data_IF_828699400096
#
_entry.id   IF_828699400096
#
_cell.length_a   1.000
_cell.length_b   1.000
_cell.length_c   1.000
_cell.angle_alpha   90.00
_cell.angle_beta   90.00
_cell.angle_gamma   90.00
#
_symmetry.space_group_name_H-M   'P 1'
#
loop_
_entity.id
_entity.type
_entity.pdbx_description
1 polymer ?
#
# COMPACT_ATOMS: atom_id res chain seq x y z
N UNK A 1 4.71 -6.76 0.38
CA UNK A 1 3.56 -5.77 -0.54
C UNK A 1 1.71 -6.18 -0.70
N UNK A 2 1.05 -5.35 -0.98
CA UNK A 2 -0.52 -5.83 -1.31
C UNK A 2 -1.27 -4.73 -1.54
N UNK A 3 -2.25 -5.23 -2.77
CA UNK A 3 -3.44 -4.38 -3.40
C UNK A 3 -4.09 -4.14 -2.37
N UNK A 4 -4.68 -3.02 -1.34
CA UNK A 4 -5.78 -2.60 -0.52
C UNK A 4 -6.38 -1.72 -1.22
N UNK A 5 -8.50 -2.10 -0.26
CA UNK A 5 -8.98 -1.16 -0.95
C UNK A 5 -9.12 -0.51 0.08
N UNK A 6 -9.17 1.32 -0.03
CA UNK A 6 -9.22 1.99 1.26
C UNK A 6 -10.06 2.77 0.75
N UNK A 7 -11.37 3.40 1.93
CA UNK A 7 -12.19 4.83 2.05
C UNK A 7 -10.98 6.07 2.90
N UNK A 8 -11.35 7.39 2.12
CA UNK A 8 -11.38 7.85 2.82
C UNK A 8 -11.87 9.01 3.84
N UNK A 9 -11.55 9.03 5.10
CA UNK A 9 -12.56 9.55 6.21
C UNK A 9 -12.55 10.90 6.18
N UNK A 10 -11.83 11.22 6.35
CA UNK A 10 -11.18 13.09 6.10
C UNK A 10 -10.18 13.25 5.43
N UNK A 11 -9.58 14.88 5.97
CA UNK A 11 -8.06 14.98 5.30
C UNK A 11 -6.91 14.42 5.74
N UNK A 12 -7.23 13.18 6.38
CA UNK A 12 -5.72 13.11 7.29
C UNK A 12 -5.99 11.48 7.29
N UNK A 13 -7.01 10.96 7.28
CA UNK A 13 -7.51 9.62 7.94
C UNK A 13 -7.76 8.52 6.77
N UNK A 14 -7.37 7.59 6.34
CA UNK A 14 -7.34 6.56 5.32
C UNK A 14 -7.46 5.13 6.06
N UNK A 15 -9.04 4.51 5.48
CA UNK A 15 -8.58 3.28 6.01
C UNK A 15 -8.29 2.47 5.43
N UNK A 16 -8.02 1.19 5.97
CA UNK A 16 -6.99 -0.06 5.13
C UNK A 16 -7.39 -1.31 4.99
N UNK A 17 -8.32 -1.99 4.49
CA UNK A 17 -8.75 -2.67 3.99
C UNK A 17 -8.09 -4.26 3.85
N UNK A 18 -7.69 -4.41 5.46
CA UNK A 18 -6.43 -5.71 5.59
C UNK A 18 -7.69 -6.81 5.23
N UNK A 19 -7.24 -7.84 4.65
CA UNK A 19 -8.26 -9.31 5.18
C UNK A 19 -6.69 -10.14 5.85
N UNK A 20 -7.28 -11.09 6.52
CA UNK A 20 -6.78 -11.74 7.59
C UNK A 20 -5.60 -12.12 6.98
N UNK A 21 -5.77 -12.52 5.88
CA UNK A 21 -4.67 -13.62 5.31
C UNK A 21 -3.43 -12.88 4.77
N UNK A 22 -3.52 -11.93 4.30
CA UNK A 22 -2.49 -10.62 3.96
C UNK A 22 -1.42 -10.80 4.85
N UNK A 23 0.09 -10.74 4.65
CA UNK A 23 1.11 -10.38 5.57
C UNK A 23 1.02 -8.85 6.50
N UNK A 24 0.55 -7.98 5.75
CA UNK A 24 -0.04 -6.76 6.70
C UNK A 24 -0.81 -7.25 7.47
N UNK A 25 -1.43 -7.94 7.83
CA UNK A 25 -1.73 -8.10 9.25
C UNK A 25 -1.19 -9.08 10.41
N UNK A 26 -0.09 -10.04 10.06
CA UNK A 26 1.19 -10.40 10.83
C UNK A 26 1.85 -9.52 11.16
N UNK A 27 2.48 -8.38 10.32
CA UNK A 27 3.06 -7.14 10.41
C UNK A 27 2.75 -6.24 11.45
N UNK A 28 1.34 -6.14 11.64
CA UNK A 28 0.37 -5.75 12.65
C UNK A 28 0.47 -6.03 14.07
N UNK A 29 0.65 -7.19 14.35
CA UNK A 29 0.85 -7.93 15.31
C UNK A 29 2.05 -7.92 15.98
N UNK A 30 3.12 -7.77 15.38
CA UNK A 30 4.52 -7.75 15.58
C UNK A 30 5.05 -6.46 16.23
N UNK A 31 4.33 -5.71 15.61
CA UNK A 31 4.87 -3.74 16.32
C UNK A 31 4.72 -4.01 17.68
N UNK A 32 3.34 -4.51 18.22
CA UNK A 32 2.74 -4.58 19.51
C UNK A 32 2.41 -3.07 20.42
N UNK A 33 1.25 -3.09 20.60
CA UNK A 33 -0.28 -2.49 20.77
C UNK A 33 0.35 -0.85 21.45
N UNK A 34 1.85 -0.62 21.61
CA UNK A 34 2.20 0.35 21.99
C UNK A 34 2.53 1.58 20.45
N UNK A 35 3.22 0.51 19.79
CA UNK A 35 3.92 1.27 18.52
C UNK A 35 2.92 1.85 17.24
N UNK A 36 3.38 2.60 16.64
CA UNK A 36 2.70 3.32 15.48
C UNK A 36 3.11 1.96 14.46
N UNK A 37 2.69 1.27 13.12
CA UNK A 37 3.18 0.93 12.51
C UNK A 37 2.81 1.77 11.10
N UNK A 38 4.03 1.96 10.98
CA UNK A 38 4.66 3.19 9.53
C UNK A 38 3.77 1.78 8.27
N UNK A 39 3.23 2.93 7.25
CA UNK A 39 2.60 2.45 6.37
C UNK A 39 2.87 3.60 4.84
N UNK A 40 2.97 2.89 3.98
CA UNK A 40 3.06 3.79 2.34
C UNK A 40 2.08 3.34 1.50
N UNK A 41 0.94 4.09 1.31
CA UNK A 41 0.61 3.93 -0.03
C UNK A 41 1.05 4.20 -1.18
N UNK A 42 1.16 3.59 -2.15
CA UNK A 42 1.57 3.87 -3.72
C UNK A 42 0.60 3.77 -4.45
N UNK A 43 0.11 4.92 -5.48
CA UNK A 43 -0.88 5.23 -6.24
C UNK A 43 0.15 5.50 -7.64
N UNK A 44 -0.85 4.31 -8.67
CA UNK A 44 -0.17 4.34 -10.37
C UNK A 44 0.82 3.35 -9.94
N UNK A 45 2.03 3.88 -11.27
CA UNK A 45 3.15 3.33 -11.21
C UNK A 45 2.39 2.32 -12.64
N UNK A 46 3.84 1.33 -12.91
CA UNK A 46 3.87 -0.25 -13.90
C UNK A 46 3.40 -0.71 -13.72
N UNK A 47 2.40 -1.34 -14.68
CA UNK A 47 1.77 -2.33 -14.29
C UNK A 47 1.93 -3.77 -13.63
N UNK A 48 3.35 -3.84 -14.16
CA UNK A 48 4.04 -5.06 -13.80
C UNK A 48 4.37 -4.57 -11.76
N UNK A 49 4.25 -3.98 -11.37
CA UNK A 49 4.73 -3.94 -10.41
C UNK A 49 2.83 -3.82 -9.61
N UNK A 50 1.69 -3.10 -10.11
CA UNK A 50 0.33 -3.53 -9.80
C UNK A 50 0.12 -4.88 -9.74
N UNK A 51 -0.01 -5.45 -10.77
CA UNK A 51 0.09 -6.77 -11.39
C UNK A 51 0.83 -8.11 -9.95
N UNK A 52 1.81 -7.63 -9.76
CA UNK A 52 3.04 -7.90 -8.42
C UNK A 52 2.04 -8.42 -6.98
N UNK A 53 1.65 -6.84 -6.43
CA UNK A 53 0.90 -6.64 -5.69
C UNK A 53 -0.30 -7.66 -5.51
N UNK A 54 -0.89 -7.92 -6.85
CA UNK A 54 -2.25 -9.17 -6.55
C UNK A 54 -1.82 -10.24 -6.31
N UNK A 55 -0.55 -11.29 -6.64
CA UNK A 55 -0.15 -12.32 -7.07
C UNK A 55 -0.01 -13.13 -5.76
N UNK A 56 -0.56 -14.28 -5.87
CA UNK A 56 -0.61 -15.13 -4.45
C UNK A 56 1.20 -16.01 -5.01
N UNK A 57 1.99 -15.23 -4.55
CA UNK A 57 3.73 -15.60 -4.45
C UNK A 57 3.81 -16.77 -3.17
N UNK A 58 4.78 -17.27 -3.47
CA UNK A 58 5.34 -17.99 -2.32
C UNK A 58 5.95 -17.26 -1.36
N UNK A 59 6.05 -17.51 -0.06
CA UNK A 59 7.16 -16.45 1.18
C UNK A 59 8.41 -16.03 0.84
N UNK A 60 9.05 -16.96 -0.18
CA UNK A 60 10.24 -16.79 -0.33
C UNK A 60 10.52 -16.35 -2.14
N UNK A 61 9.81 -15.86 -2.19
CA UNK A 61 9.42 -14.54 -3.50
C UNK A 61 8.87 -12.82 -3.12
N UNK A 62 9.96 -11.92 -3.16
CA UNK A 62 9.22 -10.64 -3.05
C UNK A 62 8.66 -10.02 -4.36
N UNK A 63 7.02 -9.72 -3.67
CA UNK A 63 6.52 -8.58 -4.85
C UNK A 63 7.38 -8.18 -5.78
N UNK A 64 8.49 -7.09 -4.86
CA UNK A 64 9.08 -6.36 -5.76
C UNK A 64 10.47 -7.03 -6.82
N UNK A 65 10.77 -8.13 -6.36
CA UNK A 65 11.28 -9.60 -7.34
C UNK A 65 10.52 -10.07 -8.70
N UNK A 66 9.58 -10.02 -8.44
CA UNK A 66 8.56 -10.72 -9.11
C UNK A 66 8.33 -9.43 -10.13
N UNK A 67 7.96 -8.07 -9.96
CA UNK A 67 7.92 -7.09 -10.58
C UNK A 67 8.52 -6.98 -11.39
N UNK A 68 10.34 -7.02 -11.10
CA UNK A 68 11.58 -6.98 -11.84
C UNK A 68 11.53 -7.84 -12.62
N UNK A 69 11.04 -9.38 -12.58
CA UNK A 69 10.97 -10.40 -13.50
C UNK A 69 10.20 -9.88 -14.51
N UNK A 70 8.48 -9.39 -14.30
CA UNK A 70 8.13 -9.44 -15.56
C UNK A 70 8.37 -8.31 -16.21
N UNK A 71 9.17 -7.14 -15.49
CA UNK A 71 9.41 -6.09 -16.24
C UNK A 71 10.26 -6.38 -17.06
N UNK A 72 10.90 -7.81 -16.67
CA UNK A 72 12.70 -7.99 -17.44
C UNK A 72 13.81 -6.94 -17.41
N UNK A 73 14.21 -6.09 -16.10
CA UNK A 73 14.64 -5.01 -15.35
C UNK A 73 14.61 -5.44 -14.19
N UNK A 74 15.73 -4.50 -13.67
CA UNK A 74 15.79 -4.43 -11.67
C UNK A 74 14.43 -3.35 -11.42
N UNK A 75 13.85 -3.77 -10.45
CA UNK A 75 12.81 -2.73 -10.51
C UNK A 75 13.70 -1.38 -9.31
N UNK A 76 13.59 -0.23 -9.59
CA UNK A 76 13.73 0.88 -8.97
C UNK A 76 13.35 1.26 -8.13
N UNK A 77 14.02 1.41 -6.17
CA UNK A 77 13.06 1.09 -5.47
C UNK A 77 14.09 2.70 -4.63
N UNK A 78 12.92 3.30 -4.07
CA UNK A 78 13.49 4.65 -3.68
C UNK A 78 12.89 4.50 -1.66
N UNK A 79 13.66 5.42 -0.62
CA UNK A 79 13.54 5.18 0.64
C UNK A 79 12.55 6.62 0.77
N UNK A 80 10.66 6.08 1.33
CA UNK A 80 10.11 6.82 2.61
C UNK A 80 11.03 8.15 2.84
N UNK A 81 10.20 9.23 2.90
CA UNK A 81 10.88 10.73 3.48
C UNK A 81 10.52 10.71 4.97
N UNK A 82 9.22 10.14 5.62
CA UNK A 82 8.63 10.16 6.90
C UNK A 82 8.71 8.77 7.14
N UNK A 83 9.35 7.77 7.02
CA UNK A 83 9.53 6.36 7.64
C UNK A 83 10.60 6.15 6.96
N UNK A 84 11.07 4.23 7.53
CA UNK A 84 12.36 3.63 7.01
C UNK A 84 11.60 2.59 5.87
N UNK A 85 10.08 2.76 5.09
CA UNK A 85 9.89 2.02 4.31
C UNK A 85 10.13 2.02 2.71
N UNK A 86 10.36 1.16 1.87
CA UNK A 86 11.02 1.34 0.88
C UNK A 86 9.79 1.16 -0.51
N UNK A 87 9.78 1.85 -1.33
CA UNK A 87 8.70 2.12 -2.13
C UNK A 87 9.23 2.04 -3.97
N UNK A 88 8.66 1.61 -4.91
CA UNK A 88 8.46 1.84 -6.29
C UNK A 88 8.97 3.03 -6.40
N UNK A 89 10.25 3.12 -6.83
CA UNK A 89 10.78 5.02 -7.69
C UNK A 89 9.84 5.23 -8.97
N UNK A 90 8.99 4.41 -9.52
CA UNK A 90 7.79 4.94 -10.98
C UNK A 90 6.86 5.12 -10.44
N UNK A 91 6.38 5.12 -9.21
CA UNK A 91 4.77 5.27 -8.69
C UNK A 91 4.62 7.05 -9.05
N UNK A 92 2.86 7.30 -9.09
CA UNK A 92 2.77 8.81 -9.42
C UNK A 92 2.58 9.10 -8.47
N UNK A 93 2.39 8.68 -7.46
CA UNK A 93 2.06 8.89 -6.11
C UNK A 93 2.80 7.98 -4.55
N UNK A 94 2.92 8.43 -3.71
CA UNK A 94 3.18 8.50 -2.18
C UNK A 94 2.61 8.88 -1.28
N UNK A 95 1.32 8.80 -0.60
CA UNK A 95 1.42 8.71 0.40
C UNK A 95 1.65 7.85 1.67
N UNK A 96 2.27 8.67 2.41
CA UNK A 96 3.10 8.29 3.80
C UNK A 96 2.57 8.34 5.02
N UNK A 97 2.55 7.43 5.71
CA UNK A 97 1.53 7.49 7.15
C UNK A 97 2.01 6.86 8.28
N UNK A 98 0.96 6.63 9.20
CA UNK A 98 0.97 4.91 9.96
C UNK A 98 -0.18 4.63 10.67
N UNK A 99 -0.10 3.40 10.98
CA UNK A 99 -1.38 3.15 11.76
C UNK A 99 -1.25 2.99 13.07
N UNK A 100 -2.60 3.09 13.81
CA UNK A 100 -2.51 2.90 15.31
C UNK A 100 -3.17 1.86 15.81
N UNK A 101 -2.36 0.73 16.53
CA UNK A 101 -3.23 -0.53 17.02
C UNK A 101 -4.03 -0.43 17.55
N UNK A 102 -5.35 -0.50 17.61
CA UNK A 102 -6.65 -0.58 18.17
C UNK A 102 -7.57 0.22 17.31
N UNK A 103 -7.08 1.45 16.61
CA UNK A 103 -7.70 1.96 15.72
C UNK A 103 -8.57 2.02 14.55
N UNK A 104 -9.88 1.85 14.73
CA UNK A 104 -10.54 1.17 13.66
C UNK A 104 -11.49 2.56 13.06
N UNK A 105 -12.09 2.26 11.76
CA UNK A 105 -13.60 3.26 11.29
C UNK A 105 -14.18 1.73 10.73
N UNK A 106 -15.46 2.36 10.56
CA UNK A 106 -16.69 1.24 9.59
C UNK A 106 -16.34 2.17 8.28
N UNK A 107 -15.59 0.64 7.62
CA UNK A 107 -15.49 0.65 6.14
C UNK A 107 -16.86 0.26 5.49
N UNK A 108 -17.47 1.06 4.11
CA UNK A 108 -18.33 0.50 3.22
C UNK A 108 -19.48 1.21 3.46
N UNK A 109 -20.61 0.70 2.83
CA UNK A 109 -20.38 -0.86 2.02
C UNK A 109 -20.00 -0.59 0.96
N UNK A 110 -19.36 -1.38 0.19
CA UNK A 110 -18.52 -1.04 -0.84
C UNK A 110 -19.19 -1.94 -1.69
N UNK A 111 -19.40 -1.83 -3.47
CA UNK A 111 -19.61 -2.47 -3.98
C UNK A 111 -17.97 -3.23 -4.71
N UNK A 112 -18.46 -4.46 -4.99
CA UNK A 112 -17.30 -5.35 -5.54
C UNK A 112 -17.57 -5.46 -6.96
N UNK A 113 -16.87 -6.18 -7.80
CA UNK A 113 -16.57 -6.31 -9.09
C UNK A 113 -17.92 -7.26 -9.88
N UNK A 114 -18.55 -7.89 -8.68
CA UNK A 114 -19.47 -8.56 -9.40
C UNK A 114 -20.98 -8.36 -9.23
N UNK A 115 -20.53 -7.44 -8.75
CA UNK A 115 -21.95 -6.57 -9.04
C UNK A 115 -22.90 -6.22 -7.22
N UNK A 116 -22.14 -6.67 -6.45
CA UNK A 116 -22.80 -6.79 -5.34
C UNK A 116 -22.11 -5.88 -3.94
N UNK A 117 -22.47 -5.35 -3.30
CA UNK A 117 -22.07 -4.52 -1.72
C UNK A 117 -21.84 -5.69 -0.89
N UNK A 118 -20.37 -5.15 -0.27
CA UNK A 118 -20.07 -5.87 0.82
C UNK A 118 -20.63 -5.27 1.87
N UNK A 119 -20.74 -5.91 3.06
CA UNK A 119 -21.11 -5.25 4.63
C UNK A 119 -20.25 -4.59 5.01
N UNK A 120 -20.69 -3.34 6.05
CA UNK A 120 -20.01 -2.42 6.71
C UNK A 120 -18.80 -3.39 7.72
N UNK A 121 -17.74 -3.41 7.89
CA UNK A 121 -17.00 -3.58 8.84
C UNK A 121 -15.36 -2.78 9.32
N UNK A 122 -15.34 -2.90 10.45
CA UNK A 122 -14.31 -2.67 11.38
C UNK A 122 -13.13 -2.78 10.64
N UNK A 123 -12.51 -1.67 9.93
CA UNK A 123 -10.80 -1.42 9.46
C UNK A 123 -9.98 -0.70 10.32
N UNK A 124 -8.63 -1.09 9.86
CA UNK A 124 -7.61 -0.35 10.55
C UNK A 124 -7.39 0.99 9.94
N UNK A 125 -7.00 2.13 10.54
CA UNK A 125 -7.21 3.87 9.99
C UNK A 125 -5.36 3.71 9.49
N UNK A 126 -5.22 4.35 8.75
CA UNK A 126 -3.78 5.30 8.31
C UNK A 126 -3.90 6.64 8.54
N UNK A 127 -2.85 7.14 9.24
CA UNK A 127 -3.72 8.35 9.69
C UNK A 127 -2.02 8.73 8.63
N UNK A 128 -2.33 10.06 7.80
CA UNK A 128 -1.56 10.49 6.41
C UNK A 128 -0.55 11.29 7.20
N UNK A 129 0.72 11.34 6.81
CA UNK A 129 1.92 12.37 7.59
C UNK A 129 2.00 13.40 6.00
N UNK A 130 1.98 12.85 5.33
CA UNK A 130 2.63 13.48 3.59
C UNK A 130 1.89 12.47 2.49
N UNK A 131 1.91 13.40 1.37
CA UNK A 131 1.47 13.18 -0.06
C UNK A 131 2.31 13.50 -0.77
N UNK A 132 3.24 12.82 -1.40
CA UNK A 132 4.54 12.86 -2.53
C UNK A 132 3.84 12.66 -4.21
N UNK A 133 3.85 13.62 -5.27
CA UNK A 133 3.64 13.42 -6.15
C UNK A 133 5.58 13.41 -7.12
N UNK A 134 5.59 12.16 -7.52
CA UNK A 134 7.11 11.64 -7.66
C UNK A 134 6.58 11.91 -9.75
N UNK A 135 7.34 12.72 -10.12
CA UNK A 135 7.03 13.60 -11.48
C UNK A 135 8.29 13.04 -12.05
N UNK A 136 7.98 11.83 -12.96
CA UNK A 136 9.50 11.24 -13.91
C UNK A 136 9.11 12.43 -14.94
N UNK A 137 10.55 13.29 -14.55
CA UNK A 137 11.14 14.17 -15.58
C UNK A 137 11.90 13.13 -16.27
N UNK A 138 11.33 12.93 -17.45
CA UNK A 138 12.02 12.42 -18.53
C UNK A 138 13.11 13.50 -19.09
N UNK A 139 14.11 13.48 -18.70
CA UNK A 139 15.15 14.10 -19.44
C UNK A 139 15.88 13.48 -20.61
N UNK A 140 15.01 13.40 -21.87
CA UNK A 140 15.59 13.16 -22.93
C UNK A 140 16.73 14.11 -23.19
N UNK A 141 17.89 13.78 -22.65
CA UNK A 141 19.42 13.80 -23.18
C UNK A 141 19.42 12.94 -24.81
N UNK A 142 19.39 13.84 -25.97
CA UNK A 142 19.43 13.24 -27.29
C UNK A 142 20.84 13.19 -27.50
#
# INVERSE_FOLDING_TARGET
MGMYRGQIFGKKEIGLHWQAHKHAADHADDVGKENRMPVAICLGGPPPVMFSAISPLPDNLSEYEFAGLLNKRRLRITKCLTNDLWVPAEVDFVIEGYTIPGETRTEGPFGDHFGYYCLEEEYPVAVVLTVLLFVLLFCTCS
#
